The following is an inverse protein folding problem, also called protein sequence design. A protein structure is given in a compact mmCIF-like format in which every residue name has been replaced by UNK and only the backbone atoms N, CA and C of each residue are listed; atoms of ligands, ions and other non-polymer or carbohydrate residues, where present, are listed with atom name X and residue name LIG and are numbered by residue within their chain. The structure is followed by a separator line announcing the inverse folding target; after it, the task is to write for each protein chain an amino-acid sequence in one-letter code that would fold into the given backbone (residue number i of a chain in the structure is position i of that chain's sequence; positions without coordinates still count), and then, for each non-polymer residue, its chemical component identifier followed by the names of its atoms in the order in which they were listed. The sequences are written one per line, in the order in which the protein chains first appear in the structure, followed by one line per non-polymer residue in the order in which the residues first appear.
data_IF_787374778477
#
_entry.id   IF_787374778477
#
_cell.length_a   1.000
_cell.length_b   1.000
_cell.length_c   1.000
_cell.angle_alpha   90.00
_cell.angle_beta   90.00
_cell.angle_gamma   90.00
#
_symmetry.space_group_name_H-M   'P 1'
#
loop_
_entity.id
_entity.type
_entity.pdbx_description
1 polymer ?
#
# COMPACT_ATOMS: atom_id res chain seq x y z
N UNK A 1 10.32 0.89 -13.24
CA UNK A 1 11.95 0.75 -12.24
C UNK A 1 11.44 0.00 -11.79
N UNK A 2 12.47 -1.15 -11.52
CA UNK A 2 12.15 -2.07 -9.88
C UNK A 2 12.65 -1.11 -8.93
N UNK A 3 11.81 -1.36 -7.69
CA UNK A 3 11.94 -1.19 -6.68
C UNK A 3 13.16 -0.50 -6.08
N UNK A 4 14.09 -1.79 -6.13
CA UNK A 4 15.28 -2.01 -6.00
C UNK A 4 16.43 -1.28 -6.59
N UNK A 5 16.10 -1.16 -7.66
CA UNK A 5 16.96 0.14 -9.07
C UNK A 5 16.90 1.61 -8.46
N UNK A 6 15.47 2.20 -8.14
CA UNK A 6 15.17 3.29 -7.31
C UNK A 6 15.84 3.36 -5.88
N UNK A 7 15.75 1.96 -5.14
CA UNK A 7 16.73 2.35 -4.01
C UNK A 7 17.79 2.84 -3.77
N UNK A 8 18.72 1.69 -4.75
CA UNK A 8 20.18 1.95 -4.61
C UNK A 8 20.51 3.69 -5.54
N UNK A 9 19.25 4.03 -6.07
CA UNK A 9 19.82 5.29 -7.00
C UNK A 9 19.63 6.17 -5.90
N UNK A 10 18.55 5.88 -5.15
CA UNK A 10 18.36 7.01 -3.99
C UNK A 10 19.61 6.76 -3.20
N UNK A 11 20.52 5.97 -2.78
CA UNK A 11 21.77 5.91 -1.90
C UNK A 11 22.32 6.34 -2.44
N UNK A 12 22.79 6.28 -3.56
CA UNK A 12 23.62 7.26 -4.51
C UNK A 12 23.96 8.56 -4.41
N UNK A 13 22.94 9.55 -4.65
CA UNK A 13 22.32 10.38 -4.79
C UNK A 13 22.70 11.37 -3.50
N UNK A 14 22.27 10.44 -2.37
CA UNK A 14 22.27 10.94 -1.03
C UNK A 14 23.74 10.80 -0.50
N UNK A 15 24.16 9.75 -0.88
CA UNK A 15 25.91 9.87 -0.59
C UNK A 15 26.32 10.69 -1.36
N UNK A 16 26.22 11.60 -2.19
CA UNK A 16 26.39 12.62 -3.12
C UNK A 16 26.42 14.28 -2.58
N UNK A 17 24.98 14.13 -1.52
CA UNK A 17 24.09 15.14 -0.64
C UNK A 17 22.89 15.96 -1.47
N UNK A 18 22.75 14.85 -2.65
CA UNK A 18 21.92 15.41 -3.66
C UNK A 18 19.96 15.24 -3.03
N UNK A 19 20.12 15.52 -2.03
CA UNK A 19 18.71 15.17 -1.16
C UNK A 19 16.94 15.06 -2.13
N UNK A 20 17.23 16.54 -2.79
CA UNK A 20 16.24 16.43 -3.62
C UNK A 20 16.02 15.89 -4.66
N UNK A 21 16.99 15.49 -5.79
CA UNK A 21 16.98 14.48 -6.77
C UNK A 21 16.87 13.35 -5.92
N UNK A 22 17.32 12.63 -4.54
CA UNK A 22 17.37 11.63 -4.01
C UNK A 22 15.56 11.15 -3.83
N UNK A 23 15.15 12.44 -3.23
CA UNK A 23 13.78 12.27 -2.91
C UNK A 23 12.53 11.37 -3.77
N UNK A 24 13.13 11.61 -5.55
CA UNK A 24 12.20 11.29 -6.04
C UNK A 24 11.85 9.77 -6.26
N UNK A 25 13.61 9.25 -5.79
CA UNK A 25 13.97 7.72 -6.24
C UNK A 25 13.20 7.00 -4.90
N UNK A 26 13.21 8.15 -3.77
CA UNK A 26 12.53 7.35 -2.33
C UNK A 26 11.11 7.20 -2.40
N UNK A 27 10.45 8.18 -2.74
CA UNK A 27 9.20 8.20 -3.37
C UNK A 27 8.91 6.44 -4.19
N UNK A 28 9.66 5.89 -5.23
CA UNK A 28 9.45 4.96 -6.18
C UNK A 28 9.93 3.61 -5.60
N UNK A 29 10.79 3.80 -4.27
CA UNK A 29 11.50 2.64 -3.97
C UNK A 29 10.67 2.48 -2.14
N UNK A 30 9.76 2.80 -1.69
CA UNK A 30 8.79 2.40 -1.14
C UNK A 30 8.39 0.99 -1.26
N UNK A 31 8.70 0.60 -0.23
CA UNK A 31 7.85 -0.87 0.19
C UNK A 31 6.90 -0.83 1.49
N UNK A 32 5.74 -1.58 1.18
CA UNK A 32 4.27 -1.50 2.00
C UNK A 32 4.41 -2.70 2.59
N UNK A 33 5.31 -2.56 4.02
CA UNK A 33 5.14 -3.81 5.24
C UNK A 33 4.00 -4.57 5.54
N UNK A 34 3.65 -5.24 6.07
CA UNK A 34 3.32 -5.96 7.11
C UNK A 34 3.37 -5.36 8.40
N UNK A 35 3.97 -4.74 8.68
CA UNK A 35 4.51 -4.05 10.00
C UNK A 35 3.90 -2.68 10.12
N UNK A 36 3.63 -2.15 8.43
CA UNK A 36 3.26 -0.74 8.93
C UNK A 36 1.35 -1.01 8.70
N UNK A 37 1.66 -2.33 8.28
CA UNK A 37 -0.05 -2.46 7.80
C UNK A 37 -0.99 -2.73 8.93
N UNK A 38 -0.20 -3.53 10.18
CA UNK A 38 -0.83 -3.94 11.55
C UNK A 38 -0.53 -2.48 12.15
N UNK A 39 0.17 -1.51 12.31
CA UNK A 39 0.38 -0.90 12.55
C UNK A 39 -1.15 0.03 12.59
N UNK A 40 -1.76 0.39 11.71
CA UNK A 40 -3.02 0.51 10.69
C UNK A 40 -4.04 0.19 11.74
N UNK A 41 -4.19 -1.13 11.17
CA UNK A 41 -5.34 -1.57 12.12
C UNK A 41 -5.35 -1.49 13.38
N UNK A 42 -4.27 -1.59 13.85
CA UNK A 42 -4.34 -1.13 15.22
C UNK A 42 -4.70 0.25 15.67
N UNK A 43 -5.02 1.16 15.13
CA UNK A 43 -4.99 2.32 15.00
C UNK A 43 -6.49 2.77 14.99
N UNK A 44 -6.81 1.36 13.79
CA UNK A 44 -8.57 1.54 13.31
C UNK A 44 -9.45 1.14 14.31
N UNK A 45 -8.76 -0.25 14.84
CA UNK A 45 -9.71 -0.89 15.94
C UNK A 45 -9.66 -0.09 16.63
N UNK A 46 -8.89 0.89 17.53
CA UNK A 46 -9.46 1.15 18.82
C UNK A 46 -10.24 2.75 18.59
N UNK A 47 -10.78 2.53 17.05
CA UNK A 47 -11.67 4.04 16.78
C UNK A 47 -12.69 3.37 16.34
N UNK A 48 -12.99 1.75 16.68
CA UNK A 48 -13.85 0.58 16.24
C UNK A 48 -14.35 0.44 14.86
N UNK A 49 -13.15 0.31 14.24
CA UNK A 49 -13.43 0.49 12.43
C UNK A 49 -12.76 -0.79 12.84
N UNK A 50 -13.72 -2.20 11.94
CA UNK A 50 -13.43 -3.62 11.23
C UNK A 50 -12.52 -3.42 10.12
N UNK A 51 -11.42 -4.20 10.48
CA UNK A 51 -10.42 -4.94 9.63
C UNK A 51 -9.89 -5.98 9.27
N UNK A 52 -10.58 -6.61 8.08
CA UNK A 52 -9.93 -7.86 7.56
C UNK A 52 -8.73 -7.82 6.55
N UNK A 53 -7.78 -8.55 7.24
CA UNK A 53 -6.83 -9.25 6.08
C UNK A 53 -7.36 -10.58 5.26
N UNK A 54 -7.27 -10.22 4.01
CA UNK A 54 -7.61 -11.02 2.72
C UNK A 54 -6.63 -12.29 2.90
N UNK A 55 -6.75 -13.27 2.49
CA UNK A 55 -5.89 -13.99 2.07
C UNK A 55 -4.46 -14.30 1.41
N UNK A 56 -5.52 -13.53 0.82
CA UNK A 56 -4.76 -12.57 -0.65
C UNK A 56 -4.50 -11.90 -1.48
N UNK A 57 -5.44 -11.38 -2.45
CA UNK A 57 -5.20 -10.36 -2.88
C UNK A 57 -6.60 -9.35 -2.11
N UNK A 58 -6.37 -8.20 -1.85
CA UNK A 58 -7.50 -7.23 -1.42
C UNK A 58 -8.76 -7.07 -2.22
N UNK A 59 -8.35 -7.17 -3.71
CA UNK A 59 -9.14 -6.71 -4.97
C UNK A 59 -10.18 -8.17 -4.72
N UNK A 60 -10.09 -9.09 -4.52
CA UNK A 60 -10.65 -10.76 -4.87
C UNK A 60 -11.78 -10.95 -3.47
N UNK A 61 -10.67 -10.11 -2.30
CA UNK A 61 -11.63 -10.48 -1.13
C UNK A 61 -13.06 -8.96 -0.87
N UNK A 62 -12.51 -7.62 -1.57
CA UNK A 62 -13.26 -6.79 -1.60
C UNK A 62 -14.80 -6.93 -2.32
N UNK A 63 -14.18 -7.99 -3.75
CA UNK A 63 -15.31 -7.68 -4.49
C UNK A 63 -15.81 -9.11 -4.14
N UNK A 64 -15.69 -10.19 -3.49
CA UNK A 64 -16.64 -10.55 -2.58
C UNK A 64 -17.22 -10.28 -1.30
N UNK A 65 -17.07 -9.19 -0.78
CA UNK A 65 -17.93 -8.88 0.03
C UNK A 65 -19.03 -8.05 -0.22
N UNK A 66 -18.54 -7.52 -1.48
CA UNK A 66 -19.36 -6.86 -2.46
C UNK A 66 -20.68 -7.34 -3.13
N UNK A 67 -20.18 -8.57 -3.62
CA UNK A 67 -21.11 -9.70 -4.24
C UNK A 67 -22.44 -10.03 -3.37
N UNK A 68 -21.40 -10.67 -2.03
CA UNK A 68 -22.20 -11.19 -0.79
C UNK A 68 -23.37 -10.31 -0.30
N UNK A 69 -23.20 -8.96 -0.61
CA UNK A 69 -23.98 -7.68 -0.11
C UNK A 69 -23.41 -7.34 1.51
N UNK A 70 -22.14 -7.77 1.93
CA UNK A 70 -21.60 -7.25 2.85
C UNK A 70 -21.09 -5.55 2.97
N UNK A 71 -21.49 -5.84 1.87
CA UNK A 71 -20.96 -3.81 1.68
C UNK A 71 -21.71 -3.65 0.07
N UNK A 72 -22.17 -2.24 0.51
CA UNK A 72 -22.57 -1.42 -0.90
C UNK A 72 -21.98 -0.66 -1.56
N UNK A 73 -20.67 -0.55 -1.57
CA UNK A 73 -19.83 -0.14 -2.53
C UNK A 73 -18.21 0.03 -1.51
N UNK A 74 -17.03 -0.17 -2.70
CA UNK A 74 -16.26 -0.48 -2.48
C UNK A 74 -14.78 1.08 -2.91
N UNK A 75 -14.08 1.26 -2.09
CA UNK A 75 -13.05 2.86 -2.32
C UNK A 75 -12.12 2.39 -2.49
N UNK A 76 -11.60 2.08 -3.56
CA UNK A 76 -10.18 1.94 -3.94
C UNK A 76 -10.22 3.01 -5.60
N UNK A 77 -8.57 2.91 -5.94
CA UNK A 77 -8.05 3.74 -7.00
C UNK A 77 -7.77 2.64 -8.51
N UNK A 78 -7.48 1.25 -7.73
CA UNK A 78 -7.20 0.08 -8.16
C UNK A 78 -8.88 0.02 -9.78
N UNK A 79 -7.98 -0.21 -11.03
CA UNK A 79 -9.67 -0.22 -11.82
C UNK A 79 -10.16 -1.91 -12.23
N UNK A 80 -9.31 -2.39 -11.35
CA UNK A 80 -9.11 -4.35 -11.62
C UNK A 80 -10.66 -4.78 -10.82
N UNK A 81 -10.90 -4.10 -9.85
CA UNK A 81 -12.22 -4.57 -9.28
C UNK A 81 -12.92 -4.65 -10.45
N UNK A 82 -13.41 -3.76 -11.34
CA UNK A 82 -14.61 -3.66 -12.53
C UNK A 82 -14.36 -4.67 -13.24
N UNK A 83 -13.48 -5.86 -13.27
CA UNK A 83 -13.50 -6.77 -14.45
C UNK A 83 -14.45 -7.70 -13.86
#
# INVERSE_FOLDING_TARGET
ESRDISKKRAAELLSLGKIEEARSFMRRSVDITHAMALALIKECRKRNIDCIVAPYEADAQLAYLNVKNYAQLVITEDSDLIL
#
